data_IF_585183832342
#
_entry.id   IF_585183832342
#
_cell.length_a   1.000
_cell.length_b   1.000
_cell.length_c   1.000
_cell.angle_alpha   90.00
_cell.angle_beta   90.00
_cell.angle_gamma   90.00
#
_symmetry.space_group_name_H-M   'P 1'
#
loop_
_entity.id
_entity.type
_entity.pdbx_description
1 polymer ?
#
# COMPACT_ATOMS: atom_id res chain seq x y z
N UNK A 1 -4.52 -2.64 -10.74
CA UNK A 1 -3.03 -4.31 -10.27
C UNK A 1 -3.00 -4.05 -8.58
N UNK A 2 -3.34 -5.08 -7.68
CA UNK A 2 -2.69 -5.38 -6.30
C UNK A 2 -1.77 -6.09 -6.12
N UNK A 3 -0.64 -5.40 -5.64
CA UNK A 3 0.39 -5.91 -4.70
C UNK A 3 0.68 -6.30 -3.14
N UNK A 4 1.79 -6.81 -2.68
CA UNK A 4 1.93 -7.37 -1.26
C UNK A 4 3.51 -7.41 -1.19
N UNK A 5 4.27 -6.40 -1.00
CA UNK A 5 5.51 -6.63 -1.20
C UNK A 5 6.26 -7.45 0.29
N UNK A 6 5.67 -7.06 1.03
CA UNK A 6 5.48 -7.23 2.53
C UNK A 6 5.29 -8.69 3.13
N UNK A 7 4.14 -9.67 2.13
CA UNK A 7 3.55 -10.93 2.44
C UNK A 7 3.91 -12.26 2.46
N UNK A 8 4.34 -12.46 3.49
CA UNK A 8 4.95 -14.19 3.49
C UNK A 8 3.96 -15.12 3.68
N UNK A 9 2.67 -14.79 3.61
CA UNK A 9 1.71 -15.57 3.32
C UNK A 9 1.59 -16.92 2.40
N UNK A 10 1.76 -17.99 2.94
CA UNK A 10 1.47 -19.23 1.94
C UNK A 10 3.19 -19.50 1.40
N UNK A 11 3.90 -19.43 2.42
CA UNK A 11 5.74 -19.42 2.08
C UNK A 11 6.25 -18.35 0.88
N UNK A 12 5.09 -16.98 0.95
CA UNK A 12 6.17 -16.22 -0.30
C UNK A 12 7.17 -15.56 0.76
N UNK A 13 7.54 -14.38 0.14
CA UNK A 13 8.92 -13.99 0.25
C UNK A 13 9.80 -13.34 -0.26
N UNK A 14 10.85 -12.96 -0.15
CA UNK A 14 11.87 -12.52 -1.01
C UNK A 14 12.79 -12.05 -0.30
N UNK A 15 14.25 -12.22 -0.18
CA UNK A 15 15.08 -11.52 0.41
C UNK A 15 15.50 -10.32 0.43
N UNK A 16 15.65 -10.02 -0.65
CA UNK A 16 15.86 -8.34 -1.45
C UNK A 16 14.69 -8.32 -2.42
N UNK A 17 13.44 -7.82 -2.05
CA UNK A 17 11.63 -7.28 -2.80
C UNK A 17 11.91 -5.87 -3.54
N UNK A 18 13.10 -5.21 -2.38
CA UNK A 18 12.88 -3.68 -2.88
C UNK A 18 12.84 -3.37 -4.64
N UNK A 19 14.24 -3.78 -5.14
CA UNK A 19 14.39 -3.81 -6.77
C UNK A 19 13.19 -4.70 -7.96
N UNK A 20 12.70 -5.30 -6.78
CA UNK A 20 11.87 -6.43 -7.63
C UNK A 20 10.41 -5.90 -8.40
N UNK A 21 9.79 -5.53 -6.64
CA UNK A 21 8.82 -4.55 -7.05
C UNK A 21 8.61 -3.14 -7.67
N UNK A 22 10.23 -2.44 -7.51
CA UNK A 22 9.91 -0.98 -7.73
C UNK A 22 10.17 -1.32 -9.30
N UNK A 23 10.94 -2.10 -9.74
CA UNK A 23 11.05 -2.88 -11.71
C UNK A 23 9.46 -2.74 -12.06
N UNK A 24 8.76 -3.56 -11.51
CA UNK A 24 7.60 -4.49 -11.58
C UNK A 24 6.13 -2.76 -11.57
N UNK A 25 6.35 -2.04 -10.80
CA UNK A 25 5.72 -1.17 -10.29
C UNK A 25 6.21 0.19 -11.49
N UNK A 26 7.23 0.08 -11.97
CA UNK A 26 7.58 1.54 -13.28
C UNK A 26 6.88 0.90 -14.30
N UNK A 27 7.48 -0.46 -14.63
CA UNK A 27 6.60 -0.98 -15.75
C UNK A 27 4.55 -1.03 -15.99
N UNK A 28 4.32 -1.02 -14.85
CA UNK A 28 3.11 -0.80 -14.65
C UNK A 28 2.44 0.00 -15.00
N UNK A 29 3.59 1.39 -14.57
CA UNK A 29 2.78 2.69 -15.12
C UNK A 29 2.96 3.21 -16.36
N UNK A 30 4.04 2.32 -17.19
CA UNK A 30 3.80 2.26 -18.71
C UNK A 30 3.10 1.59 -19.79
N UNK A 31 2.41 0.91 -18.58
CA UNK A 31 1.45 0.37 -19.16
C UNK A 31 -0.25 0.48 -18.86
N UNK A 32 -0.13 2.01 -18.45
CA UNK A 32 -1.30 2.80 -18.06
C UNK A 32 -2.53 2.37 -17.18
N UNK A 33 -2.42 1.46 -16.52
CA UNK A 33 -3.45 0.91 -15.52
C UNK A 33 -4.09 1.67 -15.02
N UNK A 34 -5.37 1.86 -14.91
CA UNK A 34 -6.40 2.71 -14.01
C UNK A 34 -5.75 2.78 -12.65
N UNK A 35 -5.49 1.80 -11.87
CA UNK A 35 -4.81 2.37 -10.46
C UNK A 35 -4.07 1.14 -9.44
N UNK A 36 -2.97 1.70 -9.02
CA UNK A 36 -2.25 0.71 -7.87
C UNK A 36 -2.59 0.39 -6.79
N UNK A 37 -3.12 -0.91 -6.20
CA UNK A 37 -3.39 -0.80 -4.84
C UNK A 37 -1.85 -1.94 -3.80
N UNK A 38 -1.75 -1.58 -2.76
CA UNK A 38 -0.54 -1.48 -2.28
C UNK A 38 -0.64 -2.15 -0.84
N UNK A 39 -0.82 -3.62 -0.67
CA UNK A 39 -0.83 -3.56 0.44
C UNK A 39 0.07 -3.69 1.68
N UNK A 40 -0.35 -2.93 2.65
CA UNK A 40 1.33 -2.73 3.77
C UNK A 40 1.01 -3.84 4.50
N UNK A 41 1.89 -3.92 5.57
CA UNK A 41 2.05 -4.75 6.64
C UNK A 41 0.88 -4.79 7.69
N UNK A 42 0.51 -5.55 8.70
CA UNK A 42 -0.31 -5.69 9.46
C UNK A 42 -1.59 -6.61 9.35
N UNK A 43 -1.89 -7.18 8.50
CA UNK A 43 -2.73 -8.33 8.19
C UNK A 43 -1.30 -9.71 7.17
N UNK A 44 -1.55 -11.11 7.64
CA UNK A 44 -0.65 -12.07 6.74
C UNK A 44 -2.06 -12.59 6.61
N UNK A 45 -2.42 -12.83 5.54
CA UNK A 45 -3.76 -13.85 5.43
C UNK A 45 -5.14 -12.96 5.47
N UNK A 46 -5.64 -13.74 6.91
CA UNK A 46 -6.76 -13.28 7.47
C UNK A 46 -6.13 -12.66 8.92
N UNK A 47 -5.11 -12.58 9.45
CA UNK A 47 -4.16 -12.87 11.03
C UNK A 47 -3.85 -11.45 10.87
N UNK A 48 -3.73 -10.77 11.85
CA UNK A 48 -2.72 -9.33 12.05
C UNK A 48 -1.83 -10.27 12.74
N UNK A 49 -0.60 -9.65 12.03
CA UNK A 49 0.64 -10.12 11.88
C UNK A 49 1.48 -9.18 12.48
N UNK A 50 2.34 -9.19 13.36
CA UNK A 50 2.99 -8.11 14.42
C UNK A 50 4.80 -8.27 13.78
N UNK A 51 5.15 -8.19 12.45
CA UNK A 51 6.56 -8.30 12.32
C UNK A 51 6.78 -7.29 12.16
N UNK A 52 8.24 -7.53 13.17
CA UNK A 52 9.21 -6.46 13.34
C UNK A 52 9.89 -5.26 12.09
N UNK A 53 10.37 -4.06 12.08
CA UNK A 53 10.81 -3.38 10.93
C UNK A 53 9.72 -2.19 10.04
N UNK A 54 10.23 -1.23 10.16
CA UNK A 54 9.40 0.39 9.24
C UNK A 54 9.45 -0.35 7.87
N UNK A 55 8.57 -1.13 7.94
CA UNK A 55 8.18 -1.86 6.26
C UNK A 55 6.73 -1.09 5.74
N UNK A 56 7.09 0.06 5.37
CA UNK A 56 6.31 0.96 4.80
C UNK A 56 5.84 0.37 3.50
N UNK A 57 5.24 1.01 2.90
CA UNK A 57 5.02 0.67 1.08
C UNK A 57 5.60 1.62 0.33
N UNK A 58 6.40 3.08 1.11
CA UNK A 58 6.69 4.64 0.06
C UNK A 58 7.69 3.83 -0.99
N UNK A 59 8.53 3.12 -1.11
CA UNK A 59 9.41 2.80 -1.94
C UNK A 59 8.53 2.34 -3.29
N UNK A 60 7.56 1.71 -3.40
CA UNK A 60 6.38 1.41 -4.52
C UNK A 60 5.46 2.75 -4.81
N UNK A 61 4.99 3.71 -3.59
CA UNK A 61 4.29 4.73 -3.41
C UNK A 61 5.07 5.78 -4.68
N UNK A 62 6.11 5.81 -4.43
CA UNK A 62 7.49 6.72 -5.04
C UNK A 62 7.84 6.34 -6.18
N UNK A 63 7.81 5.39 -6.79
CA UNK A 63 8.47 4.38 -7.73
C UNK A 63 6.88 4.59 -8.92
N UNK A 64 5.94 4.80 -8.71
CA UNK A 64 4.25 4.87 -9.00
C UNK A 64 4.08 6.22 -9.42
N UNK A 65 4.67 7.10 -8.28
CA UNK A 65 4.71 8.46 -8.73
C UNK A 65 3.46 9.44 -8.61
N UNK A 66 3.18 11.03 -8.29
CA UNK A 66 2.05 11.50 -8.11
C UNK A 66 1.23 11.73 -8.83
N UNK A 67 1.04 11.36 -10.06
CA UNK A 67 0.30 11.55 -11.02
C UNK A 67 -1.24 10.31 -11.09
N UNK A 68 -0.41 9.46 -10.51
CA UNK A 68 -1.66 8.16 -10.85
C UNK A 68 -2.13 8.04 -9.65
N UNK A 69 -3.28 7.76 -9.70
CA UNK A 69 -3.90 6.86 -8.49
C UNK A 69 -3.62 5.44 -7.83
N UNK A 70 -3.02 6.03 -6.74
CA UNK A 70 -2.94 4.74 -6.11
C UNK A 70 -3.70 4.55 -4.33
N UNK A 71 -3.90 3.04 -4.29
CA UNK A 71 -4.61 2.85 -2.93
C UNK A 71 -3.54 2.53 -2.05
N UNK A 72 -3.35 2.41 -0.67
CA UNK A 72 -2.90 1.69 0.27
C UNK A 72 -3.48 1.25 1.71
N UNK A 73 -3.54 -0.68 1.36
CA UNK A 73 -4.65 -1.01 2.01
C UNK A 73 -4.11 -1.99 3.17
N UNK A 74 -4.81 -1.90 4.50
CA UNK A 74 -3.86 -3.01 5.18
C UNK A 74 -3.37 -2.09 6.68
N UNK A 75 -3.65 -2.33 7.96
CA UNK A 75 -2.84 -1.91 8.85
C UNK A 75 -3.32 -0.49 9.97
N UNK A 76 -4.40 -0.02 8.83
CA UNK A 76 -4.33 1.93 9.01
C UNK A 76 -5.78 1.29 10.18
N UNK A 77 -5.49 2.39 11.07
CA UNK A 77 -7.03 3.29 11.71
C UNK A 77 -7.34 4.71 11.45
N UNK A 78 -8.34 5.37 11.88
CA UNK A 78 -8.67 6.30 11.30
C UNK A 78 -7.99 7.61 11.66
N UNK A 79 -6.63 7.35 12.78
CA UNK A 79 -5.85 8.56 13.05
C UNK A 79 -4.66 8.82 11.68
N UNK A 80 -4.33 7.45 11.95
CA UNK A 80 -2.90 6.61 10.94
C UNK A 80 -3.58 6.82 9.25
N UNK A 81 -4.42 6.78 8.92
CA UNK A 81 -5.04 7.14 7.74
C UNK A 81 -5.26 8.36 7.57
N UNK A 82 -5.62 9.12 8.25
CA UNK A 82 -5.61 10.80 8.13
C UNK A 82 -4.58 11.41 7.98
N UNK A 83 -3.53 10.91 8.93
CA UNK A 83 -2.36 11.48 9.05
C UNK A 83 -1.38 10.97 7.28
N UNK A 84 -1.77 9.73 7.00
CA UNK A 84 -1.10 9.46 5.84
C UNK A 84 -1.33 10.22 4.33
N UNK A 85 -2.67 10.27 4.53
CA UNK A 85 -3.57 11.10 3.48
C UNK A 85 -2.81 12.82 3.85
N UNK A 86 -2.40 13.11 4.65
CA UNK A 86 -3.25 14.45 5.24
C UNK A 86 -1.50 15.25 5.10
N UNK A 87 -0.32 13.97 5.60
CA UNK A 87 0.81 14.46 6.10
C UNK A 87 1.38 14.07 4.70
N UNK A 88 1.90 12.33 5.31
CA UNK A 88 3.07 11.73 4.24
C UNK A 88 3.03 12.27 2.63
N UNK A 89 1.49 11.73 2.30
CA UNK A 89 1.28 11.44 1.07
C UNK A 89 0.52 12.70 0.15
N UNK A 90 0.16 13.83 0.54
CA UNK A 90 -0.39 15.25 0.14
C UNK A 90 -0.84 15.40 -0.91
N UNK A 91 0.87 14.95 -1.49
CA UNK A 91 0.64 15.39 -3.12
C UNK A 91 0.55 14.24 -3.55
N UNK A 92 0.23 12.95 -3.40
CA UNK A 92 -0.23 11.90 -4.20
C UNK A 92 -1.42 11.77 -4.36
N UNK A 93 -2.11 11.23 -5.73
CA UNK A 93 -3.53 10.73 -5.70
C UNK A 93 -3.90 9.65 -5.03
N UNK A 94 -3.73 9.45 -3.35
CA UNK A 94 -4.05 8.93 -2.80
C UNK A 94 -5.30 8.01 -2.12
N UNK A 95 -5.92 6.83 -1.78
CA UNK A 95 -6.87 6.77 -1.13
C UNK A 95 -5.78 5.22 -0.07
N UNK A 96 -6.44 5.36 1.51
CA UNK A 96 -6.43 4.39 2.21
C UNK A 96 -7.74 3.49 2.26
N UNK A 97 -7.52 2.32 2.12
CA UNK A 97 -8.42 1.33 2.61
C UNK A 97 -7.84 1.00 4.24
N UNK A 98 -8.75 0.96 5.19
CA UNK A 98 -8.69 0.34 5.85
C UNK A 98 -9.51 -1.20 6.57
N UNK A 99 -8.52 -1.99 6.53
CA UNK A 99 -9.36 -3.25 7.00
C UNK A 99 -9.14 -3.33 8.37
N UNK A 100 -10.11 -2.90 9.58
CA UNK A 100 -10.04 -3.19 10.44
C UNK A 100 -11.40 -3.76 10.42
N UNK A 101 -11.27 -5.04 11.03
CA UNK A 101 -12.60 -5.91 11.24
C UNK A 101 -14.26 -5.79 10.20
N UNK A 102 -13.31 -7.04 8.98
CA UNK A 102 -14.78 -7.22 8.50
C UNK A 102 -15.70 -6.53 7.31
N UNK A 103 -15.57 -5.21 7.35
CA UNK A 103 -16.07 -4.69 6.28
C UNK A 103 -14.71 -3.29 5.74
N UNK A 104 -14.96 -3.51 4.43
CA UNK A 104 -14.37 -1.93 4.06
C UNK A 104 -14.39 -0.91 4.32
N UNK A 105 -13.97 0.03 4.85
CA UNK A 105 -14.55 1.22 4.56
C UNK A 105 -13.67 2.06 4.07
N UNK A 106 -13.95 2.71 2.91
CA UNK A 106 -13.33 3.59 2.12
C UNK A 106 -13.01 5.67 2.59
N UNK A 107 -11.90 5.79 2.56
CA UNK A 107 -11.89 6.84 4.06
C UNK A 107 -11.25 8.11 2.36
N UNK A 108 -12.08 8.85 1.96
CA UNK A 108 -11.87 10.11 1.07
C UNK A 108 -11.18 11.39 1.63
N UNK A 109 -10.35 11.86 0.99
CA UNK A 109 -10.17 12.97 1.85
C UNK A 109 -10.86 14.18 1.20
N UNK A 110 -11.80 14.90 1.71
CA UNK A 110 -12.67 15.76 1.63
C UNK A 110 -11.92 17.00 0.43
N UNK A 111 -12.75 16.95 -0.84
CA UNK A 111 -12.57 18.27 -1.65
C UNK A 111 -12.51 19.29 -1.13
#
# INVERSE_FOLDING_TARGET
MRLSPWNDFISMGMNDFIPTFTFIVRHLRTLNVGFLDLFQKGIRGNVNADCGRDNNVSFAVHAWGKQAPVMISGGFNGESAQKAVDETYKDYKLAIASIATGRATLICPSV
#
